data_IF_403616338809
#
_entry.id   IF_403616338809
#
_cell.length_a   1.000
_cell.length_b   1.000
_cell.length_c   1.000
_cell.angle_alpha   90.00
_cell.angle_beta   90.00
_cell.angle_gamma   90.00
#
_symmetry.space_group_name_H-M   'P 1'
#
loop_
_entity.id
_entity.type
_entity.pdbx_description
1 polymer ?
#
# COMPACT_ATOMS: atom_id res chain seq x y z
N UNK A 1 28.34 -32.57 84.71
CA UNK A 1 28.68 -32.23 83.85
C UNK A 1 27.78 -32.75 82.71
N UNK A 2 26.20 -32.88 82.05
CA UNK A 2 26.06 -34.24 81.45
C UNK A 2 25.85 -33.27 80.04
N UNK A 3 26.60 -33.78 78.74
CA UNK A 3 26.75 -33.45 77.82
C UNK A 3 24.89 -33.92 76.88
N UNK A 4 23.97 -33.29 76.30
CA UNK A 4 23.26 -33.38 75.78
C UNK A 4 23.35 -33.63 73.92
N UNK A 5 23.10 -34.97 73.80
CA UNK A 5 23.44 -35.00 72.36
C UNK A 5 21.98 -34.73 71.79
N UNK A 6 22.13 -33.98 70.76
CA UNK A 6 21.23 -33.43 69.63
C UNK A 6 20.94 -34.23 68.63
N UNK A 7 19.40 -34.53 68.16
CA UNK A 7 19.37 -35.31 67.72
C UNK A 7 19.89 -35.36 66.01
N UNK A 8 20.19 -36.19 65.58
CA UNK A 8 20.49 -36.31 64.00
C UNK A 8 19.42 -35.80 62.68
N UNK A 9 18.85 -34.98 62.07
CA UNK A 9 17.70 -34.68 61.25
C UNK A 9 18.44 -35.89 60.04
N UNK A 10 17.86 -37.28 60.08
CA UNK A 10 17.83 -38.39 59.41
C UNK A 10 16.90 -37.69 57.64
N UNK A 11 17.03 -36.72 57.23
CA UNK A 11 17.04 -36.25 55.50
C UNK A 11 17.42 -37.81 54.94
N UNK A 12 15.78 -38.32 54.44
CA UNK A 12 15.52 -39.26 53.82
C UNK A 12 15.93 -38.97 52.65
N UNK A 13 16.97 -40.02 51.60
CA UNK A 13 17.18 -39.84 50.24
C UNK A 13 16.18 -40.04 49.33
N UNK A 14 15.71 -38.63 48.40
CA UNK A 14 14.76 -39.29 47.88
C UNK A 14 15.53 -40.04 46.51
N UNK A 15 14.53 -41.12 46.31
CA UNK A 15 14.78 -42.26 45.75
C UNK A 15 15.24 -41.17 44.15
N UNK A 16 16.58 -41.40 43.59
CA UNK A 16 16.64 -40.95 42.19
C UNK A 16 15.67 -42.23 41.68
N UNK A 17 14.83 -42.46 40.80
CA UNK A 17 13.95 -43.12 40.16
C UNK A 17 14.72 -42.92 38.59
N UNK A 18 15.51 -43.99 38.27
CA UNK A 18 16.30 -44.33 37.26
C UNK A 18 15.33 -44.30 35.73
N UNK A 19 14.93 -43.41 34.97
CA UNK A 19 14.32 -43.31 33.83
C UNK A 19 14.86 -44.25 32.91
N UNK A 20 13.84 -45.44 32.38
CA UNK A 20 14.24 -46.38 31.32
C UNK A 20 14.09 -45.36 29.38
N UNK A 21 14.81 -46.16 28.76
CA UNK A 21 15.19 -45.67 27.40
C UNK A 21 13.93 -45.69 26.96
N UNK A 22 13.01 -47.03 27.35
CA UNK A 22 11.65 -46.76 26.43
C UNK A 22 10.66 -45.86 27.12
N UNK A 23 10.86 -45.24 28.43
CA UNK A 23 10.27 -44.42 29.09
C UNK A 23 10.44 -42.48 28.46
N UNK A 24 11.47 -42.79 28.05
CA UNK A 24 12.19 -41.20 27.02
C UNK A 24 11.62 -41.48 25.70
N UNK A 25 11.81 -42.64 25.11
CA UNK A 25 11.33 -42.83 23.75
C UNK A 25 10.10 -42.52 23.22
N UNK A 26 8.99 -43.19 24.10
CA UNK A 26 7.39 -43.09 24.05
C UNK A 26 7.11 -41.45 24.42
N UNK A 27 7.83 -40.82 25.29
CA UNK A 27 7.69 -39.24 25.54
C UNK A 27 8.07 -38.48 23.94
N UNK A 28 9.29 -38.54 23.61
CA UNK A 28 9.45 -37.84 22.46
C UNK A 28 8.60 -38.40 21.54
N UNK A 29 8.48 -39.58 21.06
CA UNK A 29 7.60 -40.14 20.09
C UNK A 29 6.22 -39.13 20.25
N UNK A 30 5.55 -39.12 21.75
CA UNK A 30 4.09 -38.19 21.82
C UNK A 30 4.20 -36.97 21.41
N UNK A 31 5.62 -36.08 21.91
CA UNK A 31 5.57 -34.92 21.99
C UNK A 31 6.10 -34.63 20.66
N UNK A 32 6.80 -35.36 19.84
CA UNK A 32 7.15 -35.48 18.01
C UNK A 32 5.73 -35.60 17.12
N UNK A 33 4.99 -36.24 17.71
CA UNK A 33 3.32 -36.42 16.78
C UNK A 33 2.66 -35.05 17.12
N UNK A 34 2.74 -34.94 18.36
CA UNK A 34 1.93 -33.78 18.75
C UNK A 34 2.23 -32.19 18.51
N UNK A 35 3.56 -31.99 18.10
CA UNK A 35 4.23 -30.88 17.49
C UNK A 35 4.30 -31.08 16.25
N UNK A 36 4.36 -32.59 15.43
CA UNK A 36 4.05 -32.25 14.19
C UNK A 36 2.44 -32.16 13.70
N UNK A 37 1.98 -32.19 14.19
CA UNK A 37 0.28 -31.70 14.48
C UNK A 37 -0.32 -30.44 14.33
N UNK A 38 0.27 -29.51 15.80
CA UNK A 38 0.14 -28.36 16.29
C UNK A 38 0.66 -27.33 15.02
N UNK A 39 2.02 -27.42 14.75
CA UNK A 39 2.82 -26.32 13.83
C UNK A 39 2.63 -25.65 12.58
N UNK A 40 1.81 -26.86 12.11
CA UNK A 40 1.36 -26.38 10.70
C UNK A 40 -0.42 -25.56 11.24
N UNK A 41 -1.06 -26.09 11.99
CA UNK A 41 -2.19 -25.26 12.41
C UNK A 41 -2.00 -23.93 13.17
N UNK A 42 -1.35 -24.07 13.88
CA UNK A 42 -0.58 -22.49 14.70
C UNK A 42 -0.22 -21.40 13.48
N UNK A 43 0.73 -22.10 12.49
CA UNK A 43 0.98 -21.21 11.58
C UNK A 43 -0.11 -20.53 10.33
N UNK A 44 -0.98 -21.61 10.43
CA UNK A 44 -2.21 -21.02 9.76
C UNK A 44 -3.12 -20.30 10.33
N UNK A 45 -3.47 -20.74 11.46
CA UNK A 45 -3.79 -19.45 12.55
C UNK A 45 -3.56 -18.10 12.46
N UNK A 46 -2.08 -17.97 12.72
CA UNK A 46 -1.57 -16.95 12.87
C UNK A 46 -1.45 -15.97 11.34
N UNK A 47 -1.78 -16.67 10.53
CA UNK A 47 -2.00 -15.82 9.39
C UNK A 47 -3.16 -15.56 8.71
N UNK A 48 -4.55 -16.18 9.60
CA UNK A 48 -5.24 -15.93 9.52
C UNK A 48 -6.00 -14.78 10.16
N UNK A 49 -5.20 -14.84 11.56
CA UNK A 49 -5.37 -13.61 12.51
C UNK A 49 -4.61 -12.33 11.72
N UNK A 50 -3.26 -12.49 11.09
CA UNK A 50 -2.65 -11.12 9.86
C UNK A 50 -3.31 -10.55 8.44
N UNK A 51 -3.80 -11.66 8.18
CA UNK A 51 -4.84 -11.13 6.97
C UNK A 51 -6.17 -10.71 7.48
N UNK A 52 -6.79 -11.04 9.05
CA UNK A 52 -7.64 -9.80 9.20
C UNK A 52 -7.51 -8.87 9.62
N UNK A 53 -6.39 -8.61 10.34
CA UNK A 53 -5.77 -7.39 10.28
C UNK A 53 -5.99 -6.64 9.30
N UNK A 54 -5.14 -6.90 8.29
CA UNK A 54 -4.73 -6.33 7.09
C UNK A 54 -6.17 -5.82 6.52
N UNK A 55 -6.90 -7.16 6.54
CA UNK A 55 -8.95 -6.37 5.93
C UNK A 55 -9.35 -5.42 7.37
N UNK A 56 -9.20 -5.32 8.18
CA UNK A 56 -9.43 -4.11 8.99
C UNK A 56 -8.83 -2.54 9.10
N UNK A 57 -7.80 -3.10 8.46
CA UNK A 57 -6.37 -1.72 7.83
C UNK A 57 -7.56 -0.67 6.95
N UNK A 58 -7.50 -1.77 6.12
CA UNK A 58 -8.60 -1.36 4.91
C UNK A 58 -9.85 -1.09 5.02
N UNK A 59 -10.64 -1.76 5.81
CA UNK A 59 -11.80 -1.02 6.73
C UNK A 59 -11.62 0.35 6.87
N UNK A 60 -10.96 0.77 8.16
CA UNK A 60 -10.35 1.59 8.81
C UNK A 60 -10.34 2.61 7.42
N UNK A 61 -9.32 2.78 6.69
CA UNK A 61 -9.20 3.99 5.45
C UNK A 61 -10.13 3.66 4.67
N UNK A 62 -11.02 2.76 4.31
CA UNK A 62 -12.29 3.28 3.25
C UNK A 62 -13.71 4.02 4.04
N UNK A 63 -13.61 3.85 5.63
CA UNK A 63 -14.41 4.22 6.30
C UNK A 63 -14.08 5.83 6.83
N UNK A 64 -12.52 6.33 6.81
CA UNK A 64 -11.82 7.71 6.73
C UNK A 64 -12.05 8.09 5.46
N UNK A 65 -11.74 7.79 4.57
CA UNK A 65 -12.51 8.25 3.24
C UNK A 65 -13.79 8.91 2.88
N UNK A 66 -14.27 7.45 3.68
CA UNK A 66 -15.50 7.88 3.11
C UNK A 66 -16.37 9.29 4.15
N UNK A 67 -16.15 9.31 5.67
CA UNK A 67 -15.94 10.57 6.54
C UNK A 67 -15.18 11.66 5.73
N UNK A 68 -14.27 11.99 5.39
CA UNK A 68 -13.51 12.62 4.28
C UNK A 68 -14.44 13.15 3.48
N UNK A 69 -14.90 12.02 2.55
CA UNK A 69 -16.09 12.72 1.50
C UNK A 69 -17.38 13.44 1.65
N UNK A 70 -17.93 12.72 2.98
CA UNK A 70 -19.06 13.33 3.45
C UNK A 70 -18.73 14.79 3.93
N UNK A 71 -17.85 15.19 4.92
CA UNK A 71 -17.09 16.28 5.59
C UNK A 71 -16.85 17.74 4.53
N UNK A 72 -16.28 16.87 3.20
CA UNK A 72 -15.52 17.96 2.20
C UNK A 72 -16.57 18.07 1.06
N UNK A 73 -17.68 17.10 0.77
CA UNK A 73 -18.48 17.04 -0.11
C UNK A 73 -17.96 16.38 -1.53
N UNK A 74 -16.88 15.70 -1.45
CA UNK A 74 -16.33 15.32 -2.18
C UNK A 74 -14.71 14.25 -1.74
N UNK A 75 -14.03 13.43 -2.57
CA UNK A 75 -12.93 12.48 -2.45
C UNK A 75 -11.95 13.77 -2.31
N UNK A 76 -10.61 13.40 -1.81
CA UNK A 76 -9.06 14.18 -1.56
C UNK A 76 -9.34 14.83 -3.45
N UNK A 77 -8.95 15.89 -3.55
CA UNK A 77 -8.13 16.12 -5.05
C UNK A 77 -7.23 15.77 -5.94
N UNK A 78 -7.26 15.61 -6.75
CA UNK A 78 -5.92 15.06 -7.14
C UNK A 78 -4.86 15.26 -6.91
N UNK A 79 -4.85 16.77 -7.06
CA UNK A 79 -3.23 17.33 -6.20
C UNK A 79 -4.01 18.02 -5.14
N UNK A 80 -3.30 17.90 -3.46
CA UNK A 80 -3.30 18.99 -2.98
C UNK A 80 -1.94 20.01 -2.41
N UNK A 81 -1.97 21.22 -2.75
CA UNK A 81 -1.12 21.65 -1.70
C UNK A 81 -1.35 21.59 -0.01
N UNK A 82 -0.36 21.74 0.40
CA UNK A 82 -0.82 21.98 1.94
C UNK A 82 -2.16 23.03 2.03
N UNK A 83 -2.85 22.51 3.13
CA UNK A 83 -4.01 23.30 3.27
C UNK A 83 -3.97 24.62 3.30
N UNK A 84 -2.79 25.41 4.52
CA UNK A 84 -2.53 26.47 4.73
C UNK A 84 -1.25 27.16 3.65
N UNK A 85 -1.56 26.83 1.93
CA UNK A 85 -0.48 27.08 0.98
C UNK A 85 -1.46 28.87 0.61
N UNK A 86 -1.13 29.99 1.35
CA UNK A 86 -1.35 31.43 0.43
C UNK A 86 -1.16 30.99 -1.12
N UNK A 87 -1.84 31.77 -1.95
CA UNK A 87 -2.01 31.61 -3.39
C UNK A 87 -0.38 32.25 -3.74
N UNK A 88 -0.53 33.75 -2.93
CA UNK A 88 1.32 34.15 -3.39
C UNK A 88 2.35 32.98 -3.55
N UNK A 89 2.15 31.49 -2.52
CA UNK A 89 3.21 30.87 -2.20
C UNK A 89 2.79 29.76 -2.92
N UNK A 90 1.92 29.87 -3.75
CA UNK A 90 1.42 28.90 -4.98
C UNK A 90 1.89 29.27 -5.98
N UNK A 91 2.09 30.13 -6.10
CA UNK A 91 2.90 30.98 -7.54
C UNK A 91 4.26 30.80 -7.70
N UNK A 92 5.02 30.62 -6.65
CA UNK A 92 6.44 30.68 -6.30
C UNK A 92 7.25 29.85 -7.60
N UNK A 93 8.00 30.17 -8.29
CA UNK A 93 8.62 29.36 -9.26
C UNK A 93 9.77 28.15 -8.76
N UNK A 94 9.78 28.43 -7.69
CA UNK A 94 10.71 27.37 -6.92
C UNK A 94 9.52 26.44 -6.59
N UNK A 95 8.58 26.51 -6.74
CA UNK A 95 7.28 25.37 -6.56
C UNK A 95 7.74 24.41 -7.95
N UNK A 96 8.17 24.35 -8.17
CA UNK A 96 8.43 22.99 -9.32
C UNK A 96 8.12 21.47 -9.16
N UNK A 97 8.05 21.43 -7.91
CA UNK A 97 7.70 19.83 -7.12
C UNK A 97 6.13 19.72 -6.74
N UNK A 98 5.44 20.72 -6.98
CA UNK A 98 4.25 20.51 -6.40
C UNK A 98 2.64 19.82 -6.99
N UNK A 99 3.17 19.33 -8.33
CA UNK A 99 2.23 19.07 -9.00
C UNK A 99 2.23 17.37 -9.16
N UNK A 100 3.68 17.54 -9.20
CA UNK A 100 3.90 15.84 -8.90
C UNK A 100 3.84 15.09 -7.59
N UNK A 101 3.99 16.08 -6.42
CA UNK A 101 3.78 15.27 -5.15
C UNK A 101 3.22 16.04 -4.14
N UNK A 102 2.00 16.23 -4.36
CA UNK A 102 0.78 16.49 -3.31
C UNK A 102 0.91 15.42 -2.59
N UNK A 103 0.23 16.15 -1.70
CA UNK A 103 -0.19 15.11 -0.44
C UNK A 103 -1.34 14.13 -0.48
N UNK A 104 -0.92 12.80 -0.18
CA UNK A 104 -1.65 11.61 -0.66
C UNK A 104 -3.18 11.68 -0.09
N UNK A 105 -4.06 10.80 -0.25
CA UNK A 105 -5.47 10.82 -0.01
C UNK A 105 -5.13 9.58 1.94
N UNK A 106 -3.50 9.31 2.10
CA UNK A 106 -3.88 9.09 3.38
C UNK A 106 -3.28 10.25 4.02
N UNK A 107 -2.94 11.29 3.51
CA UNK A 107 -2.29 12.18 4.43
C UNK A 107 -3.73 12.97 4.77
N UNK A 108 -4.95 13.15 3.77
CA UNK A 108 -5.73 14.35 3.70
C UNK A 108 -7.19 13.29 5.04
N UNK A 109 -7.16 12.01 5.10
CA UNK A 109 -8.46 11.24 6.07
C UNK A 109 -7.19 10.95 7.28
N UNK A 110 -6.07 11.45 7.72
CA UNK A 110 -5.58 11.61 9.09
C UNK A 110 -6.84 11.68 9.87
N UNK A 111 -7.52 13.01 9.79
CA UNK A 111 -8.26 13.34 10.97
C UNK A 111 -9.16 12.54 11.15
N UNK A 112 -9.59 11.47 10.27
CA UNK A 112 -10.82 10.49 10.20
C UNK A 112 -10.33 9.30 10.84
N UNK A 113 -8.62 8.91 10.86
CA UNK A 113 -8.27 7.93 11.27
C UNK A 113 -7.50 7.80 12.41
N UNK A 114 -8.05 8.64 13.43
CA UNK A 114 -7.11 9.18 14.63
C UNK A 114 -5.49 9.61 14.50
N UNK A 115 -5.16 10.36 13.36
CA UNK A 115 -4.38 10.95 12.71
C UNK A 115 -4.25 12.84 13.36
N UNK A 116 -4.86 13.12 14.10
CA UNK A 116 -4.95 14.33 13.79
C UNK A 116 -3.97 15.04 13.89
N UNK A 117 -3.53 14.38 15.07
CA UNK A 117 -1.80 15.27 16.00
C UNK A 117 -0.91 15.44 14.65
N UNK A 118 -0.71 14.46 13.95
CA UNK A 118 -0.31 14.04 12.90
C UNK A 118 -0.10 15.36 11.90
N UNK A 119 -1.57 15.44 11.16
CA UNK A 119 -2.50 16.40 10.66
C UNK A 119 -1.55 17.64 10.50
N UNK A 120 -2.33 17.90 11.84
CA UNK A 120 -1.98 19.48 12.40
C UNK A 120 -0.08 19.94 12.90
N UNK A 121 0.82 18.79 13.07
CA UNK A 121 2.17 19.28 13.03
C UNK A 121 2.27 19.38 12.00
N UNK A 122 1.84 19.07 10.65
CA UNK A 122 2.33 19.48 9.27
C UNK A 122 1.46 20.79 8.43
N UNK A 123 1.62 21.96 9.59
CA UNK A 123 1.26 23.25 8.40
C UNK A 123 2.70 23.73 7.46
N UNK A 124 2.32 24.45 6.54
CA UNK A 124 3.09 24.24 5.78
C UNK A 124 4.37 25.07 6.20
N UNK A 125 4.66 26.04 7.44
CA UNK A 125 5.45 26.70 8.48
C UNK A 125 6.32 25.44 8.37
N UNK A 126 5.87 24.06 8.85
CA UNK A 126 6.75 23.00 9.27
C UNK A 126 7.39 22.07 8.29
N UNK A 127 6.83 22.53 7.07
CA UNK A 127 6.95 21.58 5.23
C UNK A 127 8.16 22.41 4.81
N UNK A 128 8.26 23.95 5.10
CA UNK A 128 8.81 24.52 4.70
C UNK A 128 9.49 24.82 3.10
N UNK A 129 10.34 24.83 2.54
CA UNK A 129 10.51 24.88 1.21
C UNK A 129 11.12 23.27 0.75
N UNK A 130 10.86 23.12 1.48
CA UNK A 130 11.01 20.88 1.70
C UNK A 130 10.16 20.39 1.02
N UNK A 131 9.00 21.09 0.89
CA UNK A 131 7.81 20.44 0.06
C UNK A 131 8.74 20.54 -1.81
N UNK A 132 9.39 21.44 -1.65
CA UNK A 132 10.15 21.24 -2.90
C UNK A 132 10.84 19.49 -3.23
N UNK A 133 11.42 19.10 -4.48
CA UNK A 133 11.66 17.95 -5.25
C UNK A 133 12.33 16.77 -4.10
N UNK A 134 12.49 17.45 -2.96
CA UNK A 134 13.45 16.56 -1.77
C UNK A 134 12.70 16.59 -0.74
N UNK A 135 11.64 17.19 -0.45
CA UNK A 135 10.45 17.29 0.50
C UNK A 135 10.06 15.58 1.18
N UNK A 136 10.64 15.25 0.66
CA UNK A 136 10.54 13.76 1.54
C UNK A 136 11.45 13.46 2.64
N UNK A 137 12.08 14.55 3.26
CA UNK A 137 13.01 14.53 4.15
C UNK A 137 12.19 15.33 5.29
N UNK A 138 11.27 15.58 5.06
CA UNK A 138 10.46 16.58 6.31
C UNK A 138 10.22 15.50 7.35
N UNK A 139 11.18 15.75 8.33
CA UNK A 139 11.41 15.26 9.80
C UNK A 139 9.96 15.01 10.46
N UNK A 140 8.92 15.10 10.03
CA UNK A 140 8.21 15.45 10.71
C UNK A 140 6.89 14.83 10.33
N UNK A 141 6.89 14.32 8.81
CA UNK A 141 6.18 13.69 8.07
C UNK A 141 6.43 11.63 7.62
N UNK A 142 7.94 12.45 6.56
CA UNK A 142 8.37 10.84 6.45
C UNK A 142 8.79 9.51 7.61
N UNK A 143 9.10 10.15 8.76
CA UNK A 143 9.56 9.13 9.92
C UNK A 143 7.90 8.60 10.56
N UNK A 144 6.59 9.24 10.44
CA UNK A 144 5.44 8.95 11.32
C UNK A 144 5.18 7.58 10.68
N UNK A 145 4.92 6.62 11.54
CA UNK A 145 4.75 5.31 11.28
C UNK A 145 3.17 4.89 11.56
N UNK A 146 2.31 5.14 10.36
CA UNK A 146 0.92 4.24 11.29
C UNK A 146 0.52 2.93 10.91
N UNK A 147 0.01 2.20 11.88
CA UNK A 147 0.03 0.90 11.94
C UNK A 147 -1.34 0.66 10.53
N UNK A 148 -2.22 1.39 10.69
CA UNK A 148 -3.35 1.21 9.53
C UNK A 148 -2.55 1.72 8.21
N UNK A 149 -1.48 1.83 7.88
CA UNK A 149 -0.72 1.76 6.38
C UNK A 149 -0.48 0.65 6.62
N UNK A 150 0.32 -0.50 7.70
CA UNK A 150 0.81 -1.55 7.39
C UNK A 150 0.37 -3.00 7.65
N UNK A 151 0.22 -3.68 6.43
CA UNK A 151 0.10 -5.30 6.41
C UNK A 151 1.06 -5.84 7.65
N UNK A 152 0.39 -6.58 8.52
CA UNK A 152 1.49 -7.65 9.53
C UNK A 152 1.78 -8.47 8.74
N UNK A 153 1.17 -8.79 7.39
CA UNK A 153 1.42 -10.10 6.95
C UNK A 153 2.63 -9.43 5.78
N UNK A 154 2.88 -8.62 5.24
CA UNK A 154 3.94 -8.16 4.74
C UNK A 154 5.34 -7.88 5.54
N UNK A 155 6.43 -8.28 5.27
CA UNK A 155 8.25 -8.14 5.83
C UNK A 155 7.85 -6.69 5.84
N UNK A 156 8.41 -6.14 6.92
CA UNK A 156 8.96 -4.77 7.37
C UNK A 156 10.22 -4.13 6.39
N UNK A 157 9.78 -4.12 4.94
CA UNK A 157 10.48 -3.93 4.16
C UNK A 157 11.42 -2.67 4.64
N UNK A 158 10.95 -1.97 5.70
CA UNK A 158 11.64 -0.54 6.04
C UNK A 158 12.07 -0.73 7.39
N UNK A 159 12.22 -2.10 8.14
CA UNK A 159 13.23 -2.18 9.07
C UNK A 159 14.53 -2.32 9.00
N UNK A 160 15.27 -1.29 8.21
CA UNK A 160 16.53 -1.23 8.27
C UNK A 160 17.22 -0.89 7.48
N UNK A 161 16.47 -0.97 6.36
CA UNK A 161 17.44 -0.64 4.79
C UNK A 161 17.24 0.39 3.90
N UNK A 162 16.45 1.78 4.12
CA UNK A 162 16.07 2.45 3.38
C UNK A 162 16.42 3.82 4.45
N UNK A 163 17.63 4.24 4.32
CA UNK A 163 18.01 5.37 5.11
C UNK A 163 18.15 6.55 3.71
N UNK A 164 17.20 7.36 4.14
CA UNK A 164 17.49 8.74 3.02
C UNK A 164 17.63 9.54 4.25
N UNK A 165 19.24 10.23 4.30
CA UNK A 165 20.02 10.96 4.88
C UNK A 165 19.52 10.58 6.68
N UNK A 166 19.96 9.12 6.42
CA UNK A 166 20.17 8.65 8.24
C UNK A 166 18.61 8.30 8.84
N UNK A 167 17.70 8.38 8.19
CA UNK A 167 16.53 8.24 8.69
C UNK A 167 15.22 6.93 8.07
N UNK A 168 14.90 6.12 8.21
CA UNK A 168 14.27 5.12 8.22
C UNK A 168 12.83 5.85 7.52
N UNK A 169 12.21 4.89 6.55
CA UNK A 169 10.94 5.38 5.94
C UNK A 169 9.94 4.23 6.00
N UNK A 170 8.92 4.64 6.84
CA UNK A 170 7.97 3.40 7.34
C UNK A 170 7.26 2.49 6.74
N UNK A 171 7.20 3.22 5.20
CA UNK A 171 6.49 2.94 4.16
C UNK A 171 4.57 2.60 4.15
N UNK A 172 4.26 1.86 3.30
CA UNK A 172 2.59 1.79 3.29
C UNK A 172 2.19 0.70 2.28
N UNK A 173 1.65 -0.52 2.91
CA UNK A 173 0.77 -1.24 1.83
C UNK A 173 -0.93 -1.37 1.60
N UNK A 174 -1.09 -0.10 1.31
CA UNK A 174 -2.56 0.06 0.82
C UNK A 174 -2.37 1.36 -0.14
N UNK A 175 -2.47 1.23 -1.42
CA UNK A 175 -2.95 2.44 -2.27
C UNK A 175 -4.30 2.83 -2.98
N UNK A 176 -4.08 4.01 -3.35
CA UNK A 176 -5.78 3.68 -3.91
C UNK A 176 -5.91 3.82 -5.34
N UNK A 177 -6.77 3.21 -5.81
CA UNK A 177 -7.14 3.00 -7.46
C UNK A 177 -7.29 3.88 -8.10
N UNK A 178 -6.57 4.15 -9.12
CA UNK A 178 -6.21 5.16 -10.32
C UNK A 178 -7.24 4.78 -11.52
N UNK A 179 -7.78 3.30 -11.70
CA UNK A 179 -8.49 2.95 -12.83
C UNK A 179 -8.17 1.79 -13.35
N UNK A 180 -8.20 1.12 -14.67
CA UNK A 180 -7.66 0.52 -15.22
C UNK A 180 -6.89 0.40 -16.28
N UNK A 181 -6.85 2.42 -16.49
CA UNK A 181 -5.93 1.94 -17.72
C UNK A 181 -3.89 2.10 -17.03
N UNK A 182 -3.23 2.14 -18.05
CA UNK A 182 -1.88 2.02 -17.90
C UNK A 182 -1.66 3.86 -17.84
N UNK A 183 -2.35 4.47 -18.54
CA UNK A 183 -1.92 6.05 -18.48
C UNK A 183 -1.61 6.35 -17.01
N UNK A 184 -0.87 6.62 -16.47
CA UNK A 184 -1.49 7.03 -14.85
C UNK A 184 -1.07 9.18 -14.83
N UNK A 185 -0.41 10.05 -16.23
CA UNK A 185 0.12 11.02 -16.25
C UNK A 185 -1.10 11.80 -17.06
N UNK A 186 -1.21 12.79 -17.25
CA UNK A 186 -2.09 14.49 -17.60
C UNK A 186 -2.54 13.90 -18.72
N UNK A 187 -1.43 13.72 -19.71
CA UNK A 187 -1.91 13.39 -21.42
C UNK A 187 -3.07 12.81 -21.89
N UNK A 188 -3.62 12.21 -21.21
CA UNK A 188 -4.99 11.46 -21.25
C UNK A 188 -6.34 11.14 -20.28
N UNK A 189 -6.62 12.48 -20.20
CA UNK A 189 -7.69 12.19 -19.09
C UNK A 189 -8.63 11.38 -19.02
N UNK A 190 -9.36 10.98 -20.41
CA UNK A 190 -10.07 10.25 -20.94
C UNK A 190 -10.18 8.77 -20.02
N UNK A 191 -8.52 8.35 -20.29
CA UNK A 191 -8.41 6.90 -19.72
C UNK A 191 -8.03 6.82 -18.24
N UNK A 192 -7.91 8.38 -17.05
CA UNK A 192 -7.80 8.16 -15.94
C UNK A 192 -9.58 7.75 -15.49
N UNK A 193 -9.93 6.11 -15.51
CA UNK A 193 -11.53 6.09 -14.80
C UNK A 193 -11.44 5.59 -13.49
N UNK A 194 -10.49 5.53 -12.72
CA UNK A 194 -10.59 5.05 -11.38
C UNK A 194 -11.50 5.87 -10.33
N UNK A 195 -11.43 6.08 -9.07
CA UNK A 195 -12.09 6.82 -8.12
C UNK A 195 -11.11 7.82 -7.36
N UNK A 196 -9.41 7.79 -7.84
CA UNK A 196 -8.59 8.99 -7.82
C UNK A 196 -8.06 8.83 -8.94
N UNK A 197 -8.64 9.52 -9.70
CA UNK A 197 -7.72 10.03 -11.01
C UNK A 197 -6.30 11.09 -10.80
N UNK A 198 -5.22 11.09 -11.78
CA UNK A 198 -4.73 11.85 -11.60
C UNK A 198 -5.26 13.14 -11.94
N UNK A 199 -4.42 14.44 -11.74
CA UNK A 199 -4.68 15.75 -12.09
C UNK A 199 -4.43 15.76 -13.28
N UNK A 200 -5.25 16.36 -14.49
CA UNK A 200 -4.94 16.23 -16.01
C UNK A 200 -4.70 18.10 -15.94
N UNK A 201 -3.24 18.24 -15.96
CA UNK A 201 -2.69 19.45 -16.00
C UNK A 201 -3.13 19.89 -17.73
N UNK A 202 -3.52 20.20 -18.94
CA UNK A 202 -3.61 20.95 -20.04
C UNK A 202 -3.00 22.70 -20.21
N UNK A 203 -2.32 22.77 -19.06
CA UNK A 203 -1.28 24.34 -19.08
C UNK A 203 -0.25 24.18 -18.38
N UNK A 204 0.48 25.38 -19.00
CA UNK A 204 1.99 25.39 -17.86
C UNK A 204 1.32 25.63 -16.79
N UNK A 205 2.17 25.32 -16.31
CA UNK A 205 2.16 25.35 -14.42
C UNK A 205 1.79 26.79 -13.38
N UNK A 206 1.01 26.94 -13.01
CA UNK A 206 0.59 25.76 -11.96
C UNK A 206 -0.81 25.48 -12.28
N UNK A 207 -1.13 23.82 -11.81
CA UNK A 207 -2.86 24.25 -11.78
C UNK A 207 -3.15 25.06 -10.97
N UNK A 208 -4.54 25.46 -11.42
CA UNK A 208 -5.66 26.38 -10.68
C UNK A 208 -5.90 25.60 -9.23
N UNK A 209 -5.40 26.50 -7.91
CA UNK A 209 -5.64 25.93 -7.07
C UNK A 209 -7.00 25.89 -6.91
N UNK A 210 -7.11 24.48 -6.70
CA UNK A 210 -8.73 24.15 -5.80
C UNK A 210 -9.30 23.54 -7.11
N UNK A 211 -8.18 22.55 -7.78
CA UNK A 211 -9.31 20.93 -8.32
C UNK A 211 -10.14 20.12 -7.31
N UNK A 212 -11.22 19.97 -7.62
CA UNK A 212 -12.43 19.78 -6.51
C UNK A 212 -12.09 18.02 -6.62
N UNK A 213 -11.87 17.27 -5.94
CA UNK A 213 -12.04 15.98 -6.03
C UNK A 213 -13.21 15.62 -6.91
N UNK A 214 -13.43 14.22 -7.03
CA UNK A 214 -14.53 13.42 -7.82
C UNK A 214 -15.69 13.45 -6.47
N UNK A 215 -16.41 13.49 -6.71
CA UNK A 215 -18.04 13.54 -5.68
C UNK A 215 -18.26 12.13 -5.66
N UNK A 216 -18.89 11.47 -4.88
CA UNK A 216 -19.49 9.99 -4.27
C UNK A 216 -20.39 9.60 -5.61
N UNK A 217 -21.28 10.67 -5.98
CA UNK A 217 -22.29 10.96 -7.15
C UNK A 217 -21.42 10.48 -8.79
N UNK A 218 -20.28 10.94 -8.86
CA UNK A 218 -19.49 11.00 -10.39
C UNK A 218 -19.26 9.52 -10.27
N UNK A 219 -19.31 8.54 -9.83
CA UNK A 219 -18.81 7.02 -9.79
C UNK A 219 -20.20 6.61 -9.96
N UNK A 220 -20.69 6.17 -11.35
CA UNK A 220 -21.96 5.68 -11.31
C UNK A 220 -21.92 4.66 -11.93
N UNK A 221 -21.08 4.06 -12.10
CA UNK A 221 -21.28 2.01 -11.99
C UNK A 221 -21.59 1.66 -10.38
N UNK A 222 -21.61 2.63 -9.33
CA UNK A 222 -21.83 2.15 -8.09
C UNK A 222 -21.10 2.33 -7.01
N UNK A 223 -21.08 2.43 -6.33
CA UNK A 223 -19.30 2.52 -5.16
C UNK A 223 -19.25 1.16 -4.51
N UNK A 224 -20.86 0.05 -4.06
CA UNK A 224 -20.21 -1.35 -3.99
C UNK A 224 -19.47 -2.16 -5.32
N UNK A 225 -19.63 -1.60 -6.27
CA UNK A 225 -19.28 -2.30 -7.81
C UNK A 225 -17.57 -1.45 -8.10
N UNK A 226 -17.40 0.03 -7.48
CA UNK A 226 -16.04 0.32 -7.83
C UNK A 226 -14.96 0.34 -6.75
N UNK A 227 -13.43 -0.18 -7.37
CA UNK A 227 -12.43 -0.34 -6.58
C UNK A 227 -12.10 0.96 -6.04
N UNK A 228 -12.21 0.87 -4.62
CA UNK A 228 -11.69 2.50 -4.19
C UNK A 228 -10.23 2.05 -3.47
N UNK A 229 -9.66 1.40 -3.12
CA UNK A 229 -7.92 0.62 -2.56
C UNK A 229 -7.97 -0.65 -2.64
N UNK A 230 -6.59 -1.04 -2.43
CA UNK A 230 -6.02 -2.12 -2.05
C UNK A 230 -5.14 -2.46 -1.61
N UNK A 231 -4.47 -3.97 -1.23
CA UNK A 231 -2.85 -4.28 -0.79
C UNK A 231 -1.70 -3.60 -1.47
N UNK A 232 -1.00 -3.17 -1.41
CA UNK A 232 0.35 -3.31 -2.54
C UNK A 232 1.36 -4.00 -1.58
N UNK A 233 2.42 -3.95 -2.13
CA UNK A 233 3.57 -4.62 -1.56
C UNK A 233 4.73 -2.95 -1.55
N UNK A 234 5.19 -3.07 -0.59
CA UNK A 234 6.34 -1.75 -0.01
C UNK A 234 7.71 -2.31 -0.71
N UNK A 235 8.73 -1.70 -1.40
CA UNK A 235 9.51 -2.16 -2.12
C UNK A 235 10.58 -2.50 -0.86
N UNK A 236 11.68 -3.52 -1.89
CA UNK A 236 12.72 -3.93 -0.36
C UNK A 236 14.19 -3.06 -1.01
N UNK A 237 14.33 -2.55 -1.71
CA UNK A 237 15.82 -1.77 -1.54
C UNK A 237 16.61 -2.68 -2.82
N UNK A 238 16.52 -3.91 -3.28
CA UNK A 238 17.44 -4.50 -3.83
C UNK A 238 16.76 -5.40 -5.13
N UNK A 239 16.06 -4.49 -5.73
CA UNK A 239 15.57 -4.57 -6.79
C UNK A 239 14.88 -5.87 -7.32
N UNK A 240 14.52 -6.20 -6.20
CA UNK A 240 13.54 -7.88 -6.62
C UNK A 240 12.09 -7.67 -6.87
N UNK A 241 11.71 -8.59 -7.59
CA UNK A 241 10.27 -9.01 -7.99
C UNK A 241 9.81 -9.94 -6.48
N UNK A 242 8.93 -9.43 -5.93
CA UNK A 242 7.66 -8.45 -6.73
C UNK A 242 7.51 -6.74 -6.01
N UNK A 243 8.41 -7.03 -5.26
CA UNK A 243 8.48 -5.53 -4.52
C UNK A 243 9.04 -4.83 -5.23
N UNK A 244 9.84 -4.25 -6.17
CA UNK A 244 10.43 -3.27 -6.26
C UNK A 244 9.80 -3.12 -8.19
N UNK A 245 10.48 -1.57 -8.33
CA UNK A 245 9.78 -1.08 -10.05
C UNK A 245 10.56 -1.27 -10.85
N UNK A 246 10.17 -2.08 -11.95
CA UNK A 246 11.15 -1.95 -12.89
C UNK A 246 10.41 -0.63 -14.15
N UNK A 247 11.29 -0.13 -15.02
CA UNK A 247 11.28 0.85 -16.17
C UNK A 247 11.10 -0.12 -17.32
N UNK A 248 10.60 -0.03 -18.41
CA UNK A 248 10.27 -0.55 -19.59
C UNK A 248 10.44 0.30 -20.66
N UNK A 249 11.31 1.56 -20.70
CA UNK A 249 10.88 2.37 -21.45
C UNK A 249 9.44 3.18 -21.72
N UNK A 250 9.20 3.88 -22.68
CA UNK A 250 8.13 4.75 -22.99
C UNK A 250 7.36 4.32 -24.55
N UNK A 251 8.23 3.09 -25.12
CA UNK A 251 7.06 2.79 -25.96
C UNK A 251 6.18 1.71 -25.85
N UNK A 252 5.16 1.55 -26.98
CA UNK A 252 4.52 0.75 -26.33
C UNK A 252 3.64 -0.08 -25.19
N UNK A 253 3.30 0.99 -24.97
CA UNK A 253 2.24 0.79 -23.69
C UNK A 253 1.02 0.51 -23.84
N UNK A 254 0.18 -0.06 -23.72
CA UNK A 254 -1.47 -0.29 -23.52
C UNK A 254 -2.17 1.08 -24.11
N UNK A 255 -2.87 1.53 -24.61
CA UNK A 255 -3.78 2.93 -24.87
C UNK A 255 -4.75 2.80 -24.50
N UNK A 256 -5.60 1.31 -24.56
CA UNK A 256 -6.81 1.12 -24.03
C UNK A 256 -7.32 1.22 -22.67
N UNK A 257 -8.42 1.29 -22.10
CA UNK A 257 -8.79 1.71 -21.14
C UNK A 257 -8.70 0.30 -19.60
N UNK A 258 -9.06 -0.96 -20.76
CA UNK A 258 -8.78 -2.59 -20.86
C UNK A 258 -7.44 -2.98 -21.50
N UNK A 259 -6.85 -2.92 -21.34
CA UNK A 259 -5.73 -3.96 -21.95
C UNK A 259 -5.49 -5.21 -21.54
N UNK A 260 -5.35 -5.74 -23.33
CA UNK A 260 -5.62 -6.92 -23.03
C UNK A 260 -4.34 -7.76 -22.41
N UNK A 261 -4.87 -9.58 -21.84
CA UNK A 261 -3.75 -10.72 -21.43
C UNK A 261 -2.42 -10.54 -22.57
N UNK A 262 -2.50 -10.04 -23.77
CA UNK A 262 -1.40 -10.40 -25.13
C UNK A 262 -1.06 -8.90 -24.51
N UNK A 263 -1.19 -7.99 -24.16
CA UNK A 263 -0.80 -6.41 -24.61
C UNK A 263 -0.11 -6.68 -22.73
N UNK A 264 -0.09 -6.99 -22.32
CA UNK A 264 0.52 -7.36 -21.00
C UNK A 264 1.59 -8.04 -20.89
N UNK A 265 1.21 -9.30 -21.55
CA UNK A 265 2.24 -10.24 -22.02
C UNK A 265 3.62 -9.47 -22.62
N UNK A 266 3.21 -8.62 -23.58
CA UNK A 266 4.15 -7.81 -24.34
C UNK A 266 4.87 -6.67 -23.69
N UNK A 267 4.19 -6.46 -22.37
CA UNK A 267 4.54 -5.21 -21.69
C UNK A 267 5.72 -5.83 -20.82
N UNK A 268 5.17 -7.16 -20.09
CA UNK A 268 6.18 -8.02 -19.05
C UNK A 268 6.79 -8.53 -19.89
N UNK A 269 7.37 -8.46 -20.75
CA UNK A 269 8.42 -9.16 -21.70
C UNK A 269 9.76 -7.96 -22.11
N UNK A 270 9.49 -6.65 -21.83
CA UNK A 270 10.10 -5.77 -22.32
C UNK A 270 11.87 -6.13 -21.87
N UNK A 271 12.43 -5.11 -22.15
CA UNK A 271 13.91 -4.87 -21.43
C UNK A 271 13.32 -4.20 -20.36
N UNK A 272 13.77 -4.45 -19.02
CA UNK A 272 14.18 -3.52 -18.23
C UNK A 272 15.30 -2.98 -18.10
N UNK A 273 15.52 -1.31 -18.60
CA UNK A 273 16.38 -0.51 -18.47
C UNK A 273 16.77 -0.18 -16.73
N UNK A 274 16.37 -0.01 -16.03
CA UNK A 274 16.50 0.27 -14.40
C UNK A 274 15.39 0.02 -13.59
N UNK A 275 15.86 -0.07 -12.19
CA UNK A 275 15.03 -0.75 -11.35
C UNK A 275 15.00 0.18 -9.97
N UNK A 276 14.32 0.39 -9.42
CA UNK A 276 13.93 1.37 -7.87
C UNK A 276 12.90 0.37 -7.18
N UNK A 277 13.34 0.68 -5.90
CA UNK A 277 12.86 0.30 -4.45
C UNK A 277 11.79 0.56 -3.94
N UNK A 278 11.76 2.14 -4.68
CA UNK A 278 10.59 2.87 -3.67
C UNK A 278 9.18 2.61 -3.75
N UNK A 279 9.08 1.47 -4.06
CA UNK A 279 7.00 1.37 -4.27
C UNK A 279 7.01 1.25 -2.76
N UNK A 280 5.66 2.13 -2.79
CA UNK A 280 5.00 2.12 -1.45
C UNK A 280 6.16 2.82 -0.51
N UNK A 281 7.19 3.38 -0.76
CA UNK A 281 7.94 3.62 0.13
C UNK A 281 7.58 5.24 1.19
N UNK A 282 6.33 6.08 0.88
CA UNK A 282 6.09 6.87 1.28
C UNK A 282 4.27 6.86 1.45
N UNK A 283 3.95 7.05 2.25
CA UNK A 283 2.72 7.15 2.68
C UNK A 283 1.78 8.30 2.49
N UNK A 284 2.75 9.69 2.28
CA UNK A 284 2.41 11.06 2.74
C UNK A 284 2.43 11.73 1.25
N UNK A 285 2.72 11.41 0.01
CA UNK A 285 3.11 11.69 -1.44
C UNK A 285 2.01 10.99 -2.01
N UNK A 286 1.64 11.69 -3.17
CA UNK A 286 0.93 10.67 -4.12
C UNK A 286 2.38 10.88 -5.16
N UNK A 287 3.00 9.83 -4.85
CA UNK A 287 3.63 9.08 -6.00
C UNK A 287 2.90 8.25 -6.80
N UNK A 288 3.31 7.81 -8.14
CA UNK A 288 2.53 6.82 -9.51
C UNK A 288 2.44 5.20 -8.48
N UNK A 289 3.68 5.15 -7.71
CA UNK A 289 3.68 3.66 -7.08
C UNK A 289 3.79 3.86 -5.52
N UNK A 290 3.80 4.85 -5.18
CA UNK A 290 3.59 4.88 -3.53
C UNK A 290 2.24 4.89 -3.02
N UNK A 291 1.74 5.64 -3.18
CA UNK A 291 -0.16 5.38 -2.72
C UNK A 291 -0.88 4.97 -4.16
N UNK A 292 -0.81 4.91 -5.05
CA UNK A 292 -1.51 4.39 -6.07
C UNK A 292 -1.06 3.31 -6.91
N UNK A 293 -2.08 2.46 -6.97
CA UNK A 293 -2.56 1.15 -8.16
C UNK A 293 -3.07 1.50 -9.12
N UNK A 294 -3.48 0.12 -9.96
CA UNK A 294 -4.15 -0.07 -11.13
C UNK A 294 -4.58 -1.23 -11.36
N UNK A 295 -6.20 -1.19 -12.34
CA UNK A 295 -6.45 -2.33 -12.07
C UNK A 295 -6.30 -3.24 -13.54
N UNK A 296 -4.78 -2.54 -13.94
CA UNK A 296 -4.41 -3.35 -15.35
C UNK A 296 -4.14 -4.86 -15.64
N UNK A 297 -3.42 -5.12 -14.38
CA UNK A 297 -3.19 -6.56 -14.51
C UNK A 297 -3.71 -7.18 -13.44
N UNK A 298 -3.66 -8.65 -13.42
CA UNK A 298 -4.51 -8.76 -12.23
C UNK A 298 -4.09 -9.16 -10.92
N UNK A 299 -4.61 -9.45 -9.57
CA UNK A 299 -3.96 -9.34 -8.57
C UNK A 299 -2.49 -10.23 -8.96
N UNK A 300 -1.27 -9.63 -7.70
CA UNK A 300 -0.14 -10.72 -7.96
C UNK A 300 0.65 -10.78 -9.07
N UNK A 301 0.10 -10.19 -10.00
CA UNK A 301 0.98 -10.55 -11.45
C UNK A 301 2.31 -10.90 -11.55
N UNK A 302 2.93 -11.31 -12.11
CA UNK A 302 4.17 -11.90 -12.09
C UNK A 302 5.14 -11.02 -13.15
N UNK A 303 4.91 -9.98 -12.94
CA UNK A 303 6.05 -9.05 -13.02
C UNK A 303 5.79 -8.05 -11.95
N UNK A 304 6.74 -7.45 -11.79
CA UNK A 304 7.60 -6.49 -11.46
C UNK A 304 6.35 -5.03 -11.22
N UNK A 305 6.26 -4.19 -10.89
CA UNK A 305 5.68 -2.94 -10.51
C UNK A 305 6.41 -2.02 -11.94
N UNK A 306 5.31 -1.77 -13.31
CA UNK A 306 6.32 -1.35 -14.43
C UNK A 306 5.89 -0.14 -15.04
N UNK A 307 6.47 0.60 -14.88
CA UNK A 307 7.08 1.98 -15.37
C UNK A 307 7.33 2.62 -16.59
N UNK A 308 6.93 3.66 -17.54
CA UNK A 308 7.50 4.32 -18.38
C UNK A 308 9.02 4.89 -18.32
N UNK A 309 8.87 5.38 -17.12
CA UNK A 309 10.05 6.38 -17.06
C UNK A 309 10.78 6.20 -15.15
N UNK A 310 11.76 5.91 -15.33
CA UNK A 310 12.66 6.01 -13.68
C UNK A 310 13.01 7.31 -13.43
N UNK A 311 12.78 8.53 -12.69
CA UNK A 311 13.84 9.58 -12.23
C UNK A 311 14.73 9.43 -11.76
N UNK A 312 15.95 10.28 -11.53
CA UNK A 312 17.27 10.44 -11.32
C UNK A 312 16.72 10.30 -9.48
N UNK A 313 15.14 10.67 -9.17
CA UNK A 313 15.36 10.48 -7.93
C UNK A 313 13.65 9.89 -7.68
N UNK A 314 13.85 8.61 -8.16
CA UNK A 314 12.63 7.32 -7.95
C UNK A 314 11.45 7.31 -8.65
N UNK A 315 11.11 6.73 -9.51
CA UNK A 315 10.30 6.30 -10.32
C UNK A 315 8.67 6.80 -10.14
N UNK A 316 8.55 8.12 -9.41
CA UNK A 316 7.37 8.58 -8.73
C UNK A 316 6.72 9.55 -9.16
N UNK A 317 7.73 10.50 -9.87
CA UNK A 317 7.18 11.28 -10.74
C UNK A 317 6.39 12.04 -12.27
N UNK A 318 6.93 11.03 -13.04
CA UNK A 318 7.00 11.19 -14.15
C UNK A 318 6.69 9.60 -15.16
N UNK A 319 6.41 8.79 -14.56
CA UNK A 319 5.65 7.79 -15.14
C UNK A 319 4.57 8.21 -15.89
N UNK A 320 4.42 8.78 -17.09
CA UNK A 320 3.50 8.60 -18.26
C UNK A 320 2.40 7.46 -18.10
N UNK A 321 3.09 6.58 -18.37
CA UNK A 321 2.39 5.09 -17.83
C UNK A 321 2.88 4.13 -17.33
N UNK A 322 1.92 3.44 -16.19
CA UNK A 322 2.03 2.55 -14.87
C UNK A 322 1.34 1.19 -15.13
N UNK A 323 1.98 0.06 -14.76
CA UNK A 323 1.18 -1.16 -14.35
C UNK A 323 1.51 -1.51 -13.03
N UNK A 324 0.92 -1.11 -11.96
CA UNK A 324 1.12 -1.25 -10.76
C UNK A 324 -0.47 -2.06 -10.31
N UNK A 325 -0.58 -3.02 -10.15
CA UNK A 325 -1.85 -3.90 -9.78
C UNK A 325 -1.68 -4.17 -8.68
N UNK A 326 -2.19 -3.98 -8.09
CA UNK A 326 -2.46 -4.94 -6.59
C UNK A 326 -1.34 -6.27 -6.09
N UNK A 327 -0.88 -6.30 -4.82
CA UNK A 327 0.07 -7.29 -4.49
C UNK A 327 -0.41 -7.57 -3.08
N UNK A 328 0.23 -8.52 -2.71
CA UNK A 328 -0.01 -8.78 -1.55
C UNK A 328 0.38 -10.77 -0.98
N UNK A 329 0.86 -10.69 0.35
CA UNK A 329 1.41 -11.71 0.96
C UNK A 329 0.76 -12.85 1.06
N UNK A 330 -0.78 -12.38 1.09
CA UNK A 330 -1.57 -13.34 1.59
C UNK A 330 -1.89 -14.64 0.04
N UNK A 331 -2.01 -15.63 0.43
CA UNK A 331 -2.06 -16.71 -0.38
C UNK A 331 -3.36 -16.65 -0.97
N UNK A 332 -2.84 -17.01 -2.49
CA UNK A 332 -3.96 -17.02 -3.45
C UNK A 332 -4.82 -15.27 -4.19
N UNK A 333 -4.64 -14.52 -3.65
CA UNK A 333 -5.49 -12.89 -3.44
C UNK A 333 -4.49 -12.00 -3.10
N UNK A 334 -5.94 -10.61 -2.84
CA UNK A 334 -5.48 -9.52 -2.54
C UNK A 334 -6.69 -9.03 -1.53
N UNK A 335 -6.68 -8.69 -0.61
CA UNK A 335 -7.91 -8.11 0.15
C UNK A 335 -7.93 -5.97 -0.33
N UNK A 336 -9.08 -6.01 -0.43
CA UNK A 336 -9.23 -4.72 -0.95
C UNK A 336 -10.63 -4.20 -0.50
N UNK A 337 -10.75 -2.83 -0.66
CA UNK A 337 -11.85 -2.00 -0.27
C UNK A 337 -12.70 -1.39 -0.86
N UNK A 338 -14.10 -1.49 -1.93
CA UNK A 338 -14.83 -1.05 -2.53
C UNK A 338 -15.07 0.24 -2.32
N UNK A 339 -15.58 1.17 -3.00
CA UNK A 339 -16.06 2.43 -2.79
C UNK A 339 -17.27 2.41 -1.82
N UNK A 340 -18.50 1.93 -0.91
CA UNK A 340 -19.25 1.84 -0.34
C UNK A 340 -18.12 1.45 1.16
N UNK A 341 -17.08 1.12 0.74
CA UNK A 341 -16.59 0.82 2.41
C UNK A 341 -16.39 -0.89 2.55
N UNK A 342 -17.00 -1.61 1.92
CA UNK A 342 -16.96 -3.33 2.13
C UNK A 342 -15.84 -3.97 1.71
N UNK A 343 -15.48 -4.58 2.53
CA UNK A 343 -13.97 -5.44 2.32
C UNK A 343 -13.92 -6.69 1.68
N UNK A 344 -13.61 -6.84 0.55
CA UNK A 344 -13.67 -8.10 0.19
C UNK A 344 -12.26 -8.46 -0.48
N UNK A 345 -12.35 -9.91 -0.75
CA UNK A 345 -10.39 -10.29 -1.32
C UNK A 345 -11.06 -10.82 -2.92
N UNK A 346 -10.08 -10.78 -3.22
CA UNK A 346 -10.36 -10.77 -4.86
C UNK A 346 -8.87 -12.21 -4.97
N UNK A 347 -9.10 -13.26 -5.54
CA UNK A 347 -8.29 -13.83 -6.20
C UNK A 347 -7.41 -13.95 -7.29
N UNK A 348 -6.26 -14.03 -7.27
CA UNK A 348 -5.15 -13.88 -8.47
C UNK A 348 -6.01 -14.46 -9.49
N UNK A 349 -6.41 -15.44 -9.82
CA UNK A 349 -7.15 -15.69 -11.33
C UNK A 349 -8.68 -15.80 -11.39
N UNK A 350 -8.98 -14.07 -10.85
CA UNK A 350 -10.16 -13.24 -10.98
C UNK A 350 -10.09 -12.99 -12.98
N UNK A 351 -11.57 -13.45 -13.90
CA UNK A 351 -11.64 -12.64 -14.61
C UNK A 351 -10.87 -11.37 -15.31
N UNK A 352 -9.88 -11.33 -16.29
CA UNK A 352 -8.76 -9.84 -16.10
C UNK A 352 -10.57 -8.49 -16.33
N UNK A 353 -10.93 -9.18 -17.64
CA UNK A 353 -11.96 -7.81 -17.86
C UNK A 353 -12.89 -7.34 -16.64
N UNK A 354 -13.41 -8.70 -15.92
CA UNK A 354 -14.19 -8.30 -14.80
C UNK A 354 -12.90 -7.13 -13.74
N UNK A 355 -12.01 -7.85 -13.31
CA UNK A 355 -11.08 -6.88 -12.24
C UNK A 355 -10.63 -5.76 -12.98
N UNK A 356 -10.55 -5.18 -14.12
CA UNK A 356 -10.36 -4.18 -14.99
C UNK A 356 -11.79 -3.17 -14.72
N UNK A 357 -12.74 -4.00 -15.16
CA UNK A 357 -13.98 -3.05 -14.76
C UNK A 357 -13.95 -2.18 -12.97
N UNK A 358 -13.92 -3.60 -12.46
CA UNK A 358 -14.07 -3.10 -10.46
C UNK A 358 -13.04 -1.35 -11.00
N UNK A 359 -12.38 -1.25 -11.30
CA UNK A 359 -11.35 -0.17 -11.39
C UNK A 359 -11.95 0.85 -12.02
N UNK A 360 -12.64 0.94 -12.88
CA UNK A 360 -13.57 2.28 -13.64
C UNK A 360 -14.62 2.30 -12.71
N UNK A 361 -14.45 3.92 -12.37
CA UNK A 361 -16.18 4.36 -12.05
C UNK A 361 -17.33 4.48 -13.20
N UNK A 362 -16.84 4.09 -14.02
CA UNK A 362 -18.12 4.96 -15.68
C UNK A 362 -17.81 4.31 -16.44
N UNK A 363 -17.76 2.81 -16.64
CA UNK A 363 -17.73 2.31 -18.03
C UNK A 363 -19.24 1.87 -18.41
N UNK A 364 -20.01 1.99 -17.23
CA UNK A 364 -21.42 1.71 -17.40
C UNK A 364 -21.70 0.26 -17.98
N UNK A 365 -20.54 -0.87 -17.57
CA UNK A 365 -20.14 -2.35 -16.75
C UNK A 365 -22.01 -2.96 -16.07
N UNK A 366 -22.47 -3.38 -16.38
CA UNK A 366 -23.72 -4.05 -15.06
C UNK A 366 -23.12 -5.20 -15.12
N UNK A 367 -21.72 -5.04 -13.67
CA UNK A 367 -21.90 -6.30 -13.91
C UNK A 367 -22.41 -7.15 -12.98
N UNK A 368 -23.24 -7.77 -13.50
CA UNK A 368 -24.26 -8.96 -12.84
C UNK A 368 -23.50 -10.24 -12.40
N UNK A 369 -21.67 -10.05 -12.44
CA UNK A 369 -21.35 -11.48 -11.87
C UNK A 369 -21.05 -10.82 -10.48
N UNK A 370 -20.78 -11.51 -9.24
CA UNK A 370 -19.58 -11.25 -8.06
C UNK A 370 -18.83 -11.83 -8.45
N UNK A 371 -17.81 -11.07 -8.04
CA UNK A 371 -16.01 -11.11 -7.54
C UNK A 371 -15.98 -12.26 -6.84
#
# INVERSE_FOLDING_TARGET
MSAMLSPRDQRRPWGRRAFTLVELLVVIAIIGTLVGLLLPAVQAAREAARRSACMNNLKQLGLGMLNYADAKGALPPPANSAPTATEAEKLDANYWGYDFVGLSPHYMILPFIEGTDTYNACTRANLGSAFSYMGHDNAKLGHVKFSNFLCPSTFNAYAGTFLVNGRYRPGNNYAWCIGSSTHSHKNSPSSQNGMFPWPVSTAPYPLPSGGKGLRLKDITDGLSKTLMAAEQLAGKGNGEYPYDIANVGTSGWPTGAFPTASELETLASKTVTATDAQNGMYWSTQGSTNTRLNTVAPPNWKSPTLVSVIGAYSGQHNANNIAAPPRSMHGGGVNAVMGDGAVIFIQDNVDLLLFQQIGNRKDGAVNGNSL
#
